data_IF_278356335066
#
_entry.id   IF_278356335066
#
_cell.length_a   1.000
_cell.length_b   1.000
_cell.length_c   1.000
_cell.angle_alpha   90.00
_cell.angle_beta   90.00
_cell.angle_gamma   90.00
#
_symmetry.space_group_name_H-M   'P 1'
#
loop_
_entity.id
_entity.type
_entity.pdbx_description
1 polymer ?
#
# COMPACT_ATOMS: atom_id res chain seq x y z
N UNK A 1 -5.64 6.09 10.87
CA UNK A 1 -5.31 5.17 9.61
C UNK A 1 -5.46 6.21 8.66
N UNK A 2 -4.44 6.71 8.25
CA UNK A 2 -4.20 7.51 7.23
C UNK A 2 -3.74 7.05 5.32
N UNK A 3 -3.37 5.50 5.36
CA UNK A 3 -3.02 5.04 4.10
C UNK A 3 -2.29 3.67 4.35
N UNK A 4 -3.07 2.72 3.74
CA UNK A 4 -2.48 1.50 3.42
C UNK A 4 -0.56 0.93 2.84
N UNK A 5 -0.17 0.83 3.38
CA UNK A 5 1.28 0.17 2.66
C UNK A 5 1.08 -1.26 2.26
N UNK A 6 1.65 -1.26 0.81
CA UNK A 6 1.33 -2.89 0.57
C UNK A 6 2.77 -3.03 0.25
N UNK A 7 3.27 -3.83 0.82
CA UNK A 7 4.36 -4.87 1.07
C UNK A 7 4.28 -5.60 -0.35
N UNK A 8 5.58 -5.13 -1.35
CA UNK A 8 5.52 -6.72 -2.11
C UNK A 8 7.08 -7.20 -2.50
N UNK A 9 6.93 -8.13 -3.48
CA UNK A 9 7.97 -8.87 -4.24
C UNK A 9 8.19 -8.56 -5.18
N UNK A 10 9.82 -8.27 -5.75
CA UNK A 10 9.93 -7.85 -6.81
C UNK A 10 10.72 -8.60 -8.19
N UNK A 11 9.84 -9.97 -8.70
CA UNK A 11 10.49 -10.74 -9.30
C UNK A 11 11.62 -10.21 -10.52
N UNK A 12 12.13 -11.13 -10.87
CA UNK A 12 13.10 -11.01 -11.96
C UNK A 12 12.69 -10.61 -13.87
N UNK A 13 11.23 -10.82 -13.58
CA UNK A 13 10.27 -10.63 -14.86
C UNK A 13 9.61 -9.22 -14.59
N UNK A 14 10.62 -7.91 -13.36
CA UNK A 14 10.45 -7.04 -13.49
C UNK A 14 8.50 -6.83 -13.35
N UNK A 15 7.65 -7.84 -12.54
CA UNK A 15 6.77 -7.73 -11.91
C UNK A 15 6.93 -7.74 -10.24
N UNK A 16 5.74 -7.17 -9.73
CA UNK A 16 5.77 -6.86 -8.13
C UNK A 16 4.30 -7.77 -8.03
N UNK A 17 4.20 -8.71 -7.17
CA UNK A 17 3.22 -9.28 -6.12
C UNK A 17 3.24 -8.94 -5.01
N UNK A 18 2.23 -7.97 -4.66
CA UNK A 18 1.77 -7.98 -3.09
C UNK A 18 1.72 -9.37 -2.13
N UNK A 19 2.59 -9.61 -1.19
CA UNK A 19 2.67 -10.39 0.27
C UNK A 19 2.01 -10.13 0.83
N UNK A 20 1.54 -8.51 1.57
CA UNK A 20 1.20 -8.05 2.65
C UNK A 20 0.70 -6.53 3.32
N UNK A 21 -0.02 -6.03 3.86
CA UNK A 21 -0.66 -5.01 3.51
C UNK A 21 -0.49 -4.99 5.54
N UNK A 22 -0.41 -3.34 5.24
CA UNK A 22 -0.30 -2.64 6.96
C UNK A 22 -0.94 -1.01 6.60
N UNK A 23 -1.37 -1.06 7.85
CA UNK A 23 -2.02 0.60 7.96
C UNK A 23 -1.35 1.14 8.81
N UNK A 24 -1.27 2.69 8.23
CA UNK A 24 -0.39 3.17 8.96
C UNK A 24 -1.09 4.39 9.07
N UNK A 25 -0.90 4.81 10.49
CA UNK A 25 -1.27 6.11 11.16
C UNK A 25 -0.09 7.06 11.25
N UNK A 26 -0.91 8.28 10.37
CA UNK A 26 0.38 9.47 10.71
C UNK A 26 0.62 10.47 11.55
N UNK A 27 -0.04 9.72 12.31
CA UNK A 27 -0.02 10.73 13.99
C UNK A 27 -0.19 12.18 14.00
N UNK A 28 -1.37 12.70 12.74
CA UNK A 28 -1.35 14.11 13.51
C UNK A 28 -2.85 14.29 13.51
N UNK A 29 -2.94 15.59 14.97
CA UNK A 29 -3.87 15.94 15.36
C UNK A 29 -4.86 16.58 14.63
N UNK A 30 -4.56 17.06 13.17
CA UNK A 30 -5.14 17.59 12.41
C UNK A 30 -6.18 16.71 11.27
N UNK A 31 -5.51 15.19 11.15
CA UNK A 31 -5.85 14.31 10.53
C UNK A 31 -7.40 13.56 11.71
N UNK A 32 -8.33 13.72 10.74
CA UNK A 32 -9.40 12.97 11.15
C UNK A 32 -9.80 11.20 11.57
N UNK A 33 -8.76 10.72 10.58
CA UNK A 33 -8.50 9.50 10.50
C UNK A 33 -7.35 8.82 11.53
N UNK A 34 -6.42 9.75 12.05
CA UNK A 34 -5.54 9.12 13.01
C UNK A 34 -5.91 8.98 14.05
N UNK A 35 -5.20 7.75 14.78
CA UNK A 35 -5.82 7.74 16.42
C UNK A 35 -4.98 8.67 17.43
N UNK A 36 -4.18 9.77 16.40
CA UNK A 36 -4.03 11.04 17.43
C UNK A 36 -4.60 12.09 16.97
N UNK A 37 -5.74 12.31 16.67
CA UNK A 37 -6.77 13.14 16.49
C UNK A 37 -6.85 13.86 17.57
N UNK A 38 -7.15 15.05 17.53
CA UNK A 38 -7.26 16.12 18.87
C UNK A 38 -9.14 15.73 19.18
N UNK A 39 -9.58 14.95 19.58
CA UNK A 39 -10.63 14.36 19.85
C UNK A 39 -11.19 15.82 20.81
N UNK A 40 -10.71 16.94 20.50
CA UNK A 40 -11.61 18.27 21.20
C UNK A 40 -12.62 18.94 20.75
N UNK A 41 -13.67 18.97 20.88
CA UNK A 41 -15.03 19.49 19.85
C UNK A 41 -14.73 20.40 18.66
N UNK A 42 -14.52 20.34 17.66
CA UNK A 42 -14.45 21.40 16.31
C UNK A 42 -14.92 20.50 15.22
N UNK A 43 -15.37 21.42 14.11
CA UNK A 43 -15.91 20.83 12.76
C UNK A 43 -14.75 20.49 12.03
N UNK A 44 -14.87 18.99 11.99
CA UNK A 44 -13.56 18.15 11.50
C UNK A 44 -13.81 18.56 9.81
N UNK A 45 -14.36 19.15 9.48
CA UNK A 45 -15.03 19.19 7.75
C UNK A 45 -14.38 20.24 7.27
N UNK A 46 -13.68 21.25 8.32
CA UNK A 46 -13.07 22.45 7.78
C UNK A 46 -11.98 22.45 8.63
N UNK A 47 -11.08 21.82 9.76
CA UNK A 47 -10.06 22.22 10.49
C UNK A 47 -8.86 20.76 10.06
N UNK A 48 -9.98 19.19 9.58
CA UNK A 48 -9.23 18.36 9.65
C UNK A 48 -9.06 18.11 7.82
N UNK A 49 -7.90 17.11 7.55
CA UNK A 49 -7.91 16.50 6.30
C UNK A 49 -9.03 15.16 6.53
N UNK A 50 -9.54 15.51 5.14
CA UNK A 50 -10.70 14.18 5.39
C UNK A 50 -10.51 13.02 4.20
N UNK A 51 -9.18 12.91 3.83
CA UNK A 51 -8.51 11.96 2.95
C UNK A 51 -7.96 11.36 3.04
N UNK A 52 -8.06 9.85 3.09
CA UNK A 52 -7.10 9.18 2.81
C UNK A 52 -5.81 9.54 2.07
N UNK A 53 -4.80 9.23 2.66
CA UNK A 53 -3.64 9.09 1.59
C UNK A 53 -3.72 7.63 0.49
N UNK A 54 -3.43 7.75 -0.86
CA UNK A 54 -3.27 6.87 -1.60
C UNK A 54 -2.61 5.69 -1.02
N UNK A 55 -2.82 4.40 -1.11
CA UNK A 55 -2.00 3.24 -1.00
C UNK A 55 -0.54 3.42 -1.38
N UNK A 56 0.47 2.97 -0.97
CA UNK A 56 2.02 3.14 -1.11
C UNK A 56 2.55 1.72 -0.86
N UNK A 57 2.93 1.35 -2.51
CA UNK A 57 3.62 0.28 -2.82
C UNK A 57 4.81 0.19 -2.11
N UNK A 58 5.65 -1.07 -1.65
CA UNK A 58 7.09 -0.78 -0.90
C UNK A 58 7.46 -2.36 -1.57
N UNK A 59 8.10 -2.11 -1.93
CA UNK A 59 9.30 -3.75 -2.34
C UNK A 59 9.90 -3.97 -1.09
N UNK A 60 9.57 -5.00 -0.85
CA UNK A 60 10.23 -5.38 0.84
C UNK A 60 11.02 -6.81 0.14
N UNK A 61 10.97 -7.65 -0.47
CA UNK A 61 11.86 -8.56 -1.35
C UNK A 61 12.19 -8.19 -3.12
N UNK A 62 12.83 -9.52 -2.86
CA UNK A 62 13.13 -9.66 -4.50
C UNK A 62 13.35 -11.55 -4.95
N UNK A 63 12.82 -11.34 -5.88
CA UNK A 63 13.01 -12.96 -6.24
C UNK A 63 13.89 -12.78 -7.42
N UNK A 64 14.67 -13.87 -7.26
CA UNK A 64 15.53 -14.44 -8.99
C UNK A 64 14.71 -15.41 -9.64
N UNK A 65 13.66 -15.76 -8.93
CA UNK A 65 12.47 -16.25 -10.13
C UNK A 65 11.52 -15.55 -10.74
N UNK A 66 10.77 -15.73 -11.72
CA UNK A 66 9.53 -15.48 -12.41
C UNK A 66 7.72 -15.49 -11.56
N UNK A 67 7.50 -14.47 -11.67
CA UNK A 67 6.15 -14.36 -11.14
C UNK A 67 5.36 -15.37 -11.46
N UNK A 68 4.58 -15.82 -10.86
CA UNK A 68 3.19 -16.39 -11.13
C UNK A 68 2.61 -16.71 -12.51
N UNK A 69 2.31 -15.45 -12.79
CA UNK A 69 2.20 -14.92 -14.37
C UNK A 69 2.79 -15.28 -15.27
N UNK A 70 3.89 -15.09 -15.40
CA UNK A 70 4.95 -15.17 -16.39
C UNK A 70 5.42 -16.26 -16.29
N UNK A 71 6.01 -17.61 -15.35
CA UNK A 71 5.40 -18.82 -15.13
C UNK A 71 4.25 -19.30 -16.09
N UNK A 72 3.48 -19.12 -16.12
CA UNK A 72 2.31 -19.84 -16.99
C UNK A 72 2.58 -19.09 -18.25
N UNK A 73 2.70 -18.01 -18.37
CA UNK A 73 2.87 -17.44 -19.83
C UNK A 73 3.98 -18.24 -20.41
N UNK A 74 5.55 -18.62 -19.80
CA UNK A 74 6.60 -18.80 -20.43
C UNK A 74 6.16 -20.84 -20.78
N UNK A 75 4.58 -21.42 -20.58
CA UNK A 75 4.26 -22.82 -21.22
C UNK A 75 3.44 -22.63 -22.48
N UNK A 76 3.36 -21.47 -22.84
CA UNK A 76 2.70 -21.51 -24.00
C UNK A 76 3.86 -20.79 -25.29
N UNK A 77 4.23 -22.09 -25.72
CA UNK A 77 5.27 -21.93 -26.88
C UNK A 77 4.24 -21.84 -28.34
N UNK A 78 4.03 -20.75 -28.55
CA UNK A 78 3.74 -20.20 -29.93
C UNK A 78 3.92 -21.00 -30.70
N UNK A 79 3.54 -20.86 -31.42
CA UNK A 79 4.14 -22.22 -32.97
C UNK A 79 4.90 -21.12 -34.07
#
# INVERSE_FOLDING_TARGET
MCHRRISSTRFVCGHDTPHGDQRIDCRSSKCRYSSHHHAINHECRNSCRQWLRPSQNVVTKKSDSLCYHCKLDGGVQQS
#
